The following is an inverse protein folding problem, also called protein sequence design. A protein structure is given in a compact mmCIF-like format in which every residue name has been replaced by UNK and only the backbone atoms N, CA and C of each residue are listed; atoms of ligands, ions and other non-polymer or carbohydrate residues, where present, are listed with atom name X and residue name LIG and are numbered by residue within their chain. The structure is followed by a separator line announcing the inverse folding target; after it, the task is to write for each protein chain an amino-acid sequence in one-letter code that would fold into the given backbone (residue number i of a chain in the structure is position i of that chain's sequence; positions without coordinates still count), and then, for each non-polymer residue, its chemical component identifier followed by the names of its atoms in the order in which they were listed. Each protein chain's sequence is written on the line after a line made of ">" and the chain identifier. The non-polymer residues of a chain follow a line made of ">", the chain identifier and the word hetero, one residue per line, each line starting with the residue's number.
data_IF_064996469208
#
_entry.id   IF_064996469208
#
_cell.length_a   1.000
_cell.length_b   1.000
_cell.length_c   1.000
_cell.angle_alpha   90.00
_cell.angle_beta   90.00
_cell.angle_gamma   90.00
#
_symmetry.space_group_name_H-M   'P 1'
#
loop_
_entity.id
_entity.type
_entity.pdbx_description
1 polymer ?
#
# COMPACT_ATOMS: atom_id res chain seq x y z
N UNK A 1 -4.67 -41.54 -27.78
CA UNK A 1 -5.44 -41.93 -26.11
C UNK A 1 -6.56 -40.75 -26.48
N UNK A 2 -7.82 -40.47 -26.30
CA UNK A 2 -9.10 -39.15 -25.84
C UNK A 2 -8.72 -38.89 -24.70
N UNK A 3 -8.38 -37.65 -24.61
CA UNK A 3 -8.14 -37.03 -23.63
C UNK A 3 -10.13 -36.84 -23.03
N UNK A 4 -10.00 -37.03 -21.22
CA UNK A 4 -11.52 -37.55 -20.79
C UNK A 4 -11.85 -36.31 -20.57
N UNK A 5 -13.17 -35.66 -21.71
CA UNK A 5 -13.51 -33.68 -21.29
C UNK A 5 -14.00 -34.38 -20.14
N UNK A 6 -13.57 -33.32 -18.81
CA UNK A 6 -14.41 -33.57 -17.54
C UNK A 6 -16.03 -32.68 -17.80
N UNK A 7 -16.89 -33.70 -17.46
CA UNK A 7 -18.26 -33.44 -17.46
C UNK A 7 -18.72 -32.25 -16.90
N UNK A 8 -19.92 -31.68 -17.22
CA UNK A 8 -20.33 -30.32 -16.54
C UNK A 8 -20.03 -29.87 -15.53
N UNK A 9 -20.74 -31.34 -14.52
CA UNK A 9 -21.51 -31.31 -13.29
C UNK A 9 -19.33 -31.32 -12.66
N UNK A 10 -18.62 -32.11 -12.86
CA UNK A 10 -17.32 -32.07 -12.59
C UNK A 10 -16.72 -31.21 -12.46
N UNK A 11 -17.16 -30.23 -13.31
CA UNK A 11 -16.29 -28.88 -13.67
C UNK A 11 -16.73 -27.81 -12.34
N UNK A 12 -18.41 -28.01 -12.52
CA UNK A 12 -19.24 -27.39 -11.11
C UNK A 12 -18.84 -27.85 -9.85
N UNK A 13 -18.13 -28.97 -9.57
CA UNK A 13 -17.58 -29.50 -7.99
C UNK A 13 -16.17 -29.40 -7.62
N UNK A 14 -15.22 -29.05 -8.77
CA UNK A 14 -14.37 -28.60 -8.64
C UNK A 14 -13.82 -27.24 -8.55
N UNK A 15 -14.97 -25.97 -9.17
CA UNK A 15 -14.76 -24.62 -8.78
C UNK A 15 -15.49 -24.57 -7.81
N UNK A 16 -16.81 -25.46 -6.97
CA UNK A 16 -17.69 -25.12 -5.99
C UNK A 16 -15.60 -25.63 -4.78
N UNK A 17 -15.03 -27.28 -4.65
CA UNK A 17 -14.08 -27.48 -4.15
C UNK A 17 -13.33 -25.89 -4.13
N UNK A 18 -12.57 -25.38 -5.06
CA UNK A 18 -11.50 -24.45 -4.79
C UNK A 18 -11.77 -22.94 -4.17
N UNK A 19 -13.04 -22.80 -4.40
CA UNK A 19 -13.67 -21.78 -3.49
C UNK A 19 -13.66 -22.15 -2.39
N UNK A 20 -14.03 -23.11 -1.51
CA UNK A 20 -13.76 -23.49 -0.12
C UNK A 20 -12.48 -23.45 0.13
N UNK A 21 -11.54 -24.17 -0.76
CA UNK A 21 -10.15 -24.21 -0.51
C UNK A 21 -9.87 -22.82 -0.45
N UNK A 22 -9.77 -22.02 -1.02
CA UNK A 22 -9.46 -20.26 -1.26
C UNK A 22 -10.34 -19.83 0.75
N UNK A 23 -11.59 -19.82 0.67
CA UNK A 23 -12.11 -19.46 1.99
C UNK A 23 -11.56 -20.22 3.45
N UNK A 24 -10.85 -21.14 3.37
CA UNK A 24 -10.43 -21.68 4.37
C UNK A 24 -9.11 -21.32 4.18
N UNK A 25 -8.16 -21.18 3.62
CA UNK A 25 -6.79 -20.37 3.20
C UNK A 25 -6.90 -19.25 3.83
N UNK A 26 -8.07 -18.72 3.27
CA UNK A 26 -8.07 -17.17 3.92
C UNK A 26 -8.64 -16.64 5.41
N UNK A 27 -9.59 -17.86 5.49
CA UNK A 27 -9.35 -17.73 7.46
C UNK A 27 -7.90 -18.46 8.20
N UNK A 28 -7.23 -19.59 7.33
CA UNK A 28 -6.40 -19.72 7.92
C UNK A 28 -4.94 -18.55 8.36
N UNK A 29 -4.56 -17.71 7.38
CA UNK A 29 -4.02 -16.55 7.26
C UNK A 29 -4.60 -15.51 7.86
N UNK A 30 -5.60 -15.41 8.63
CA UNK A 30 -6.35 -14.54 9.47
C UNK A 30 -5.98 -15.07 10.62
N UNK A 31 -6.33 -15.93 10.78
CA UNK A 31 -5.50 -17.04 12.38
C UNK A 31 -4.23 -16.76 12.53
N UNK A 32 -2.97 -17.29 12.02
CA UNK A 32 -1.95 -17.13 11.54
C UNK A 32 -1.76 -16.40 11.64
N UNK A 33 -2.12 -14.84 11.53
CA UNK A 33 -1.69 -13.38 11.54
C UNK A 33 -1.92 -13.08 12.87
N UNK A 34 -2.94 -13.46 13.92
CA UNK A 34 -3.14 -13.37 15.42
C UNK A 34 -1.70 -14.42 16.13
N UNK A 35 -2.09 -15.59 15.75
CA UNK A 35 -1.21 -16.68 16.62
C UNK A 35 -0.16 -16.91 16.36
N UNK A 36 0.31 -16.81 15.22
CA UNK A 36 1.86 -17.16 14.50
C UNK A 36 2.63 -16.07 14.43
N UNK A 37 2.42 -15.16 14.30
CA UNK A 37 3.09 -14.08 13.44
C UNK A 37 3.48 -13.39 15.07
N UNK A 38 4.64 -13.07 15.37
CA UNK A 38 4.86 -12.53 16.81
C UNK A 38 4.61 -11.03 16.60
N UNK A 39 4.42 -10.54 18.13
CA UNK A 39 4.12 -8.85 18.02
C UNK A 39 5.67 -8.28 17.50
N UNK A 40 5.42 -7.31 17.20
CA UNK A 40 6.51 -6.56 16.55
C UNK A 40 7.12 -5.42 17.49
N UNK A 41 8.72 -5.50 18.11
CA UNK A 41 8.91 -4.85 18.82
C UNK A 41 8.17 -3.67 18.87
N UNK A 42 8.12 -2.44 19.93
CA UNK A 42 7.33 -0.78 19.09
C UNK A 42 6.62 -0.83 18.97
N UNK A 43 5.93 -1.46 17.75
CA UNK A 43 4.49 -1.49 17.11
C UNK A 43 3.45 -2.31 17.55
N UNK A 44 4.05 -3.32 18.47
CA UNK A 44 3.09 -4.30 19.17
C UNK A 44 2.55 -5.37 18.26
N UNK A 45 1.15 -5.42 18.62
CA UNK A 45 -0.01 -6.08 17.76
C UNK A 45 -0.05 -4.76 16.59
N UNK A 46 0.45 -3.97 16.24
CA UNK A 46 -0.47 -3.01 14.52
C UNK A 46 0.41 -3.47 13.87
N UNK A 47 1.95 -3.93 13.70
CA UNK A 47 2.79 -4.11 12.98
C UNK A 47 2.36 -6.08 12.29
N UNK A 48 0.84 -6.55 13.02
CA UNK A 48 0.80 -7.63 12.15
C UNK A 48 -0.31 -7.16 11.24
N UNK A 49 -1.15 -6.05 11.22
CA UNK A 49 -1.64 -5.79 9.79
C UNK A 49 -0.98 -5.63 8.23
N UNK A 50 0.59 -5.78 8.37
CA UNK A 50 1.17 -5.88 7.36
C UNK A 50 0.73 -7.19 6.69
N UNK A 51 0.79 -8.01 7.03
CA UNK A 51 -0.18 -9.76 6.78
C UNK A 51 -1.29 -9.42 5.80
N UNK A 52 -2.22 -8.14 5.91
CA UNK A 52 -3.13 -7.49 5.05
C UNK A 52 -2.91 -6.78 4.13
N UNK A 53 -2.42 -5.35 5.13
CA UNK A 53 -2.26 -4.32 4.20
C UNK A 53 -1.26 -4.50 2.99
N UNK A 54 -0.39 -4.83 3.11
CA UNK A 54 0.70 -4.98 2.48
C UNK A 54 0.01 -6.05 1.05
N UNK A 55 -0.03 -7.24 0.80
CA UNK A 55 -0.82 -8.12 -0.18
C UNK A 55 -2.36 -6.97 -0.74
N UNK A 56 -3.09 -6.04 0.00
CA UNK A 56 -4.06 -5.63 -0.62
C UNK A 56 -3.80 -4.44 -1.86
N UNK A 57 -2.64 -3.94 -1.12
CA UNK A 57 -1.54 -2.65 -1.91
C UNK A 57 -1.09 -3.47 -3.34
N UNK A 58 -0.60 -4.49 -3.20
CA UNK A 58 0.10 -5.34 -4.01
C UNK A 58 -1.16 -6.13 -5.37
N UNK A 59 -2.01 -6.33 -4.56
CA UNK A 59 -3.19 -6.70 -5.44
C UNK A 59 -3.13 -5.48 -6.23
N UNK A 60 -3.85 -4.24 -5.66
CA UNK A 60 -4.20 -3.18 -6.34
C UNK A 60 -3.14 -2.64 -7.91
N UNK A 61 -1.71 -3.00 -7.69
CA UNK A 61 -1.23 -2.60 -8.82
C UNK A 61 -1.27 -4.09 -9.79
N UNK A 62 -1.30 -5.28 -9.74
CA UNK A 62 -1.50 -6.22 -10.46
C UNK A 62 -2.78 -6.15 -10.96
N UNK A 63 -3.95 -6.02 -10.29
CA UNK A 63 -5.52 -5.64 -11.03
C UNK A 63 -5.58 -4.68 -12.01
N UNK A 64 -4.63 -3.66 -11.69
CA UNK A 64 -4.83 -2.09 -12.77
C UNK A 64 -3.95 -2.92 -13.79
N UNK A 65 -3.18 -3.54 -13.46
CA UNK A 65 -1.74 -3.95 -15.10
C UNK A 65 -2.81 -4.99 -15.73
N UNK A 66 -3.24 -5.87 -14.88
CA UNK A 66 -4.69 -6.35 -15.85
C UNK A 66 -5.09 -5.78 -16.67
N UNK A 67 -5.76 -4.95 -16.34
CA UNK A 67 -7.03 -4.24 -16.34
C UNK A 67 -5.81 -3.35 -17.77
N UNK A 68 -4.89 -2.73 -17.62
CA UNK A 68 -4.17 -2.27 -18.88
C UNK A 68 -4.12 -3.12 -19.82
N UNK A 69 -3.86 -4.36 -19.95
CA UNK A 69 -3.36 -5.43 -20.68
C UNK A 69 -4.60 -6.03 -21.61
N UNK A 70 -5.77 -5.57 -20.81
CA UNK A 70 -7.06 -6.01 -21.33
C UNK A 70 -7.98 -4.96 -22.42
N UNK A 71 -7.12 -3.76 -21.79
CA UNK A 71 -7.59 -3.00 -22.17
C UNK A 71 -6.72 -1.99 -23.68
N UNK A 72 -5.51 -2.58 -23.81
CA UNK A 72 -4.93 -2.77 -24.92
C UNK A 72 -5.04 -4.10 -26.08
N UNK A 73 -5.47 -5.08 -25.36
CA UNK A 73 -6.07 -6.34 -26.11
C UNK A 73 -7.61 -5.56 -27.04
N UNK A 74 -8.67 -4.91 -26.30
CA UNK A 74 -9.56 -4.45 -26.27
C UNK A 74 -9.40 -3.85 -28.00
N UNK A 75 -8.36 -2.33 -27.51
CA UNK A 75 -8.09 -1.76 -28.70
C UNK A 75 -7.33 -2.58 -29.97
N UNK A 76 -7.01 -3.56 -29.97
CA UNK A 76 -6.50 -4.00 -31.00
C UNK A 76 -7.53 -4.78 -31.40
N UNK A 77 -8.07 -5.64 -30.73
CA UNK A 77 -9.28 -7.02 -31.55
C UNK A 77 -10.82 -6.87 -31.41
N UNK A 78 -10.89 -5.54 -30.91
CA UNK A 78 -12.51 -5.01 -30.83
C UNK A 78 -13.31 -6.08 -29.92
N UNK A 79 -12.74 -7.04 -29.17
CA UNK A 79 -13.46 -8.15 -28.74
C UNK A 79 -13.98 -7.58 -27.22
N UNK A 80 -15.71 -8.14 -27.30
CA UNK A 80 -16.55 -7.35 -26.03
C UNK A 80 -15.67 -8.48 -24.44
N UNK A 81 -14.98 -9.57 -25.03
CA UNK A 81 -14.80 -9.97 -23.81
C UNK A 81 -13.20 -9.29 -23.34
N UNK A 82 -12.81 -8.82 -24.03
CA UNK A 82 -11.41 -7.98 -23.32
C UNK A 82 -11.81 -7.03 -22.75
N UNK A 83 -13.01 -6.17 -23.11
CA UNK A 83 -13.19 -5.09 -22.66
C UNK A 83 -14.05 -5.38 -21.26
N UNK A 84 -15.10 -6.57 -20.90
CA UNK A 84 -15.41 -6.95 -19.71
C UNK A 84 -14.38 -7.78 -18.95
N UNK A 85 -13.53 -7.96 -19.34
CA UNK A 85 -12.20 -8.47 -18.56
C UNK A 85 -10.99 -7.22 -17.95
N UNK A 86 -11.07 -5.89 -19.09
CA UNK A 86 -10.35 -4.76 -18.53
C UNK A 86 -11.42 -4.20 -17.27
N UNK A 87 -12.67 -4.22 -17.49
CA UNK A 87 -13.65 -3.36 -16.60
C UNK A 87 -13.09 -4.37 -14.93
N UNK A 88 -13.66 -5.45 -15.18
CA UNK A 88 -14.10 -6.89 -14.27
C UNK A 88 -12.42 -6.21 -13.52
N UNK A 89 -11.06 -6.51 -13.64
CA UNK A 89 -10.33 -6.34 -12.86
C UNK A 89 -9.65 -4.84 -12.36
N UNK A 90 -10.48 -3.70 -13.22
CA UNK A 90 -10.57 -2.38 -12.76
C UNK A 90 -11.49 -2.10 -11.19
N UNK A 91 -12.41 -2.64 -11.56
CA UNK A 91 -13.32 -2.84 -10.40
C UNK A 91 -13.10 -3.46 -9.35
N UNK A 92 -11.84 -4.79 -9.57
CA UNK A 92 -11.80 -5.48 -8.24
C UNK A 92 -10.37 -4.75 -7.74
N UNK A 93 -9.60 -4.20 -9.10
CA UNK A 93 -8.40 -3.25 -8.25
C UNK A 93 -8.86 -2.30 -7.47
N UNK A 94 -9.76 -1.37 -7.59
CA UNK A 94 -10.35 -0.27 -7.23
C UNK A 94 -10.61 -0.87 -5.53
N UNK A 95 -11.41 -2.00 -5.83
CA UNK A 95 -11.50 -2.57 -3.92
C UNK A 95 -10.83 -2.87 -3.01
N UNK A 96 -9.64 -3.58 -3.96
CA UNK A 96 -8.08 -3.67 -3.22
C UNK A 96 -7.49 -2.53 -2.69
N UNK A 97 -7.43 -1.32 -3.75
CA UNK A 97 -7.32 0.36 -3.73
C UNK A 97 -7.88 1.06 -2.02
N UNK A 98 -8.93 0.41 -2.24
CA UNK A 98 -9.84 1.06 -0.93
C UNK A 98 -8.99 0.46 0.05
N UNK A 99 -9.07 -1.18 0.01
CA UNK A 99 -8.74 -1.79 0.94
C UNK A 99 -7.63 -1.74 2.08
N UNK A 100 -6.50 -1.12 0.64
CA UNK A 100 -5.18 -0.22 1.29
C UNK A 100 -5.47 0.61 1.58
N UNK A 101 -5.62 1.32 1.23
CA UNK A 101 -6.19 2.94 1.48
C UNK A 101 -6.76 2.55 3.72
N UNK A 102 -8.09 2.06 3.37
CA UNK A 102 -8.83 2.47 4.36
C UNK A 102 -7.55 1.62 5.49
N UNK A 103 -6.86 0.28 5.75
CA UNK A 103 -6.32 -0.71 6.54
C UNK A 103 -4.97 0.20 6.78
N UNK A 104 -4.40 1.07 5.96
CA UNK A 104 -3.43 2.36 5.75
C UNK A 104 -3.73 2.48 7.50
N UNK A 105 -5.26 3.86 6.76
CA UNK A 105 -5.71 4.49 7.75
C UNK A 105 -5.93 4.22 9.15
N UNK A 106 -6.00 2.77 9.61
CA UNK A 106 -6.19 1.96 10.50
C UNK A 106 -4.84 1.78 11.28
N UNK A 107 -4.01 1.79 10.72
CA UNK A 107 -2.83 1.78 10.94
C UNK A 107 -2.11 2.92 11.57
N UNK A 108 -2.53 4.07 10.82
CA UNK A 108 -2.21 5.58 11.18
C UNK A 108 -2.45 6.10 12.34
N UNK A 109 -3.79 5.53 12.72
CA UNK A 109 -4.25 5.98 13.53
C UNK A 109 -4.20 5.40 14.79
N UNK A 110 -3.70 3.82 14.55
CA UNK A 110 -3.09 3.09 15.95
C UNK A 110 -1.94 3.61 16.12
N UNK A 111 -0.94 3.88 15.45
CA UNK A 111 0.68 4.22 15.20
C UNK A 111 1.16 5.67 15.83
N UNK A 112 0.29 6.76 14.80
CA UNK A 112 0.39 7.83 14.85
C UNK A 112 -0.49 8.64 15.10
N UNK A 113 -1.57 7.99 15.72
CA UNK A 113 -2.84 8.86 16.44
C UNK A 113 -4.15 9.57 16.13
N UNK A 114 -3.33 9.67 14.85
CA UNK A 114 -4.51 10.15 13.60
C UNK A 114 -4.87 9.19 12.52
N UNK A 115 -6.12 8.72 11.58
CA UNK A 115 -5.97 8.39 10.44
C UNK A 115 -5.60 8.94 9.42
N UNK A 116 -5.27 9.90 9.20
CA UNK A 116 -4.69 10.61 8.22
C UNK A 116 -4.06 11.68 8.43
N UNK A 117 -2.36 11.79 7.96
CA UNK A 117 -1.66 12.48 7.81
C UNK A 117 -0.89 13.01 6.62
N UNK A 118 -1.82 13.30 5.81
CA UNK A 118 -0.81 13.68 4.36
C UNK A 118 0.29 13.10 4.10
N UNK A 119 0.79 12.17 4.23
CA UNK A 119 1.55 11.20 4.12
C UNK A 119 1.90 11.37 2.49
N UNK A 120 3.44 11.36 1.72
CA UNK A 120 3.41 11.18 0.48
C UNK A 120 2.50 9.68 -0.28
N UNK A 121 2.72 8.79 0.71
CA UNK A 121 1.82 7.00 0.28
C UNK A 121 0.25 7.24 0.75
N UNK A 122 -0.02 7.71 1.70
CA UNK A 122 -1.56 8.20 1.59
C UNK A 122 -2.00 9.58 0.78
N UNK A 123 -1.41 10.16 0.37
CA UNK A 123 -1.43 11.60 -0.83
C UNK A 123 -1.78 10.57 -2.05
N UNK A 124 -0.76 9.62 -2.73
CA UNK A 124 -0.13 9.07 -3.84
C UNK A 124 -1.27 8.11 -4.06
N UNK A 125 -1.83 7.14 -2.75
CA UNK A 125 -3.10 6.36 -3.08
C UNK A 125 -4.26 7.15 -3.23
N UNK A 126 -4.37 7.44 -2.47
CA UNK A 126 -5.87 8.30 -2.61
C UNK A 126 -6.02 9.48 -4.21
N UNK A 127 -4.47 9.98 -4.78
CA UNK A 127 -4.73 10.01 -5.69
C UNK A 127 -5.52 9.05 -7.23
N UNK A 128 -4.73 7.67 -6.33
CA UNK A 128 -4.67 6.61 -7.41
C UNK A 128 -6.16 6.10 -7.66
N UNK A 129 -6.45 6.76 -6.39
CA UNK A 129 -8.38 6.40 -6.06
C UNK A 129 -9.29 6.98 -6.97
N UNK A 130 -8.58 8.46 -6.79
CA UNK A 130 -9.57 9.73 -7.57
C UNK A 130 -9.63 9.30 -9.04
N UNK A 131 -8.32 9.00 -9.78
CA UNK A 131 -7.82 8.77 -11.73
C UNK A 131 -9.01 7.54 -11.09
N UNK A 132 -8.87 6.03 -10.85
CA UNK A 132 -9.83 5.24 -11.07
C UNK A 132 -11.18 5.44 -10.89
N UNK A 133 -12.03 6.45 -9.83
CA UNK A 133 -13.21 6.92 -9.62
C UNK A 133 -13.77 7.80 -10.93
N UNK A 134 -12.36 8.41 -11.46
CA UNK A 134 -13.11 8.99 -12.53
C UNK A 134 -13.32 7.91 -13.89
N UNK A 135 -12.18 7.10 -14.10
CA UNK A 135 -12.68 6.26 -14.86
C UNK A 135 -13.82 5.49 -15.29
N UNK A 136 -14.04 5.82 -14.20
CA UNK A 136 -15.38 4.79 -13.71
C UNK A 136 -16.81 5.71 -14.10
N UNK A 137 -16.97 6.91 -13.70
CA UNK A 137 -17.57 8.35 -13.65
C UNK A 137 -17.44 8.33 -15.58
N UNK A 138 -16.18 8.82 -16.07
CA UNK A 138 -16.25 8.62 -17.84
C UNK A 138 -17.21 7.60 -18.07
N UNK A 139 -16.84 6.39 -17.36
CA UNK A 139 -17.56 5.38 -18.64
C UNK A 139 -19.55 4.99 -18.49
N UNK A 140 -19.53 5.75 -16.92
CA UNK A 140 -20.93 5.56 -16.38
C UNK A 140 -22.03 6.78 -17.26
N UNK A 141 -21.22 8.02 -17.84
CA UNK A 141 -21.88 9.19 -18.06
C UNK A 141 -21.16 8.45 -20.05
N UNK A 142 -21.45 7.60 -20.76
CA UNK A 142 -21.28 7.07 -21.89
C UNK A 142 -22.36 6.62 -22.44
N UNK A 143 -23.45 6.95 -23.09
CA UNK A 143 -24.55 6.02 -23.78
C UNK A 143 -24.39 5.32 -24.54
N UNK A 144 -23.91 5.65 -25.44
CA UNK A 144 -22.83 4.95 -26.25
C UNK A 144 -21.89 4.00 -26.38
N UNK A 145 -22.28 2.54 -26.52
CA UNK A 145 -21.79 1.33 -26.03
C UNK A 145 -20.56 1.20 -26.72
N UNK A 146 -20.22 1.63 -27.99
CA UNK A 146 -18.66 1.33 -28.65
C UNK A 146 -17.51 2.28 -28.52
N UNK A 147 -18.75 3.81 -28.34
CA UNK A 147 -17.52 4.66 -27.64
C UNK A 147 -17.01 4.64 -26.10
N UNK A 148 -18.07 4.04 -25.22
CA UNK A 148 -17.89 3.74 -23.60
C UNK A 148 -16.80 2.94 -23.74
N UNK A 149 -16.90 1.55 -24.55
CA UNK A 149 -15.74 0.97 -24.10
C UNK A 149 -14.39 1.74 -24.59
N UNK A 150 -14.25 2.10 -25.68
CA UNK A 150 -12.89 2.89 -26.29
C UNK A 150 -12.47 3.68 -25.81
N UNK A 151 -13.13 4.90 -25.61
CA UNK A 151 -12.94 6.28 -24.62
C UNK A 151 -12.28 5.34 -23.24
N UNK A 152 -12.81 4.31 -22.50
CA UNK A 152 -12.72 3.86 -20.99
C UNK A 152 -11.20 3.33 -21.45
N UNK A 153 -11.31 2.36 -22.33
CA UNK A 153 -9.84 1.57 -22.44
C UNK A 153 -8.74 2.78 -22.58
N UNK A 154 -8.61 3.82 -23.12
CA UNK A 154 -7.97 4.33 -23.91
C UNK A 154 -7.64 5.54 -22.83
N UNK A 155 -8.41 5.55 -21.62
CA UNK A 155 -8.19 6.51 -20.12
C UNK A 155 -7.09 5.34 -19.15
N UNK A 156 -8.25 3.92 -19.50
CA UNK A 156 -7.53 2.97 -18.47
C UNK A 156 -5.99 3.15 -18.77
N UNK A 157 -5.68 3.23 -19.74
CA UNK A 157 -4.15 3.01 -20.64
C UNK A 157 -3.49 4.36 -19.31
N UNK A 158 -4.18 5.22 -19.79
CA UNK A 158 -3.34 7.08 -19.02
C UNK A 158 -3.33 6.69 -17.63
N UNK A 159 -4.25 6.15 -16.78
CA UNK A 159 -4.29 5.95 -15.61
C UNK A 159 -3.17 4.60 -14.59
N UNK A 160 -3.09 3.65 -15.74
CA UNK A 160 -2.06 2.35 -15.73
C UNK A 160 -0.66 2.55 -15.43
N UNK A 161 -0.24 3.79 -16.50
CA UNK A 161 0.89 4.88 -16.62
C UNK A 161 1.10 5.28 -15.27
N UNK A 162 -0.19 6.43 -15.03
CA UNK A 162 0.33 6.73 -13.76
C UNK A 162 0.61 5.99 -12.26
N UNK A 163 0.08 4.95 -12.72
CA UNK A 163 0.09 3.91 -11.00
C UNK A 163 1.37 3.73 -10.72
N UNK A 164 2.43 3.24 -11.35
CA UNK A 164 3.83 3.18 -11.42
C UNK A 164 4.77 4.25 -10.24
N UNK A 165 4.13 5.27 -11.31
CA UNK A 165 4.74 6.53 -10.31
C UNK A 165 4.01 6.96 -9.34
N UNK A 166 2.79 7.07 -9.13
CA UNK A 166 2.08 7.48 -7.74
C UNK A 166 2.59 6.40 -6.31
N UNK A 167 2.35 5.04 -7.06
CA UNK A 167 2.93 4.05 -6.02
C UNK A 167 4.08 3.59 -5.57
N UNK A 168 5.33 3.77 -6.62
CA UNK A 168 6.58 3.48 -6.89
C UNK A 168 7.42 4.73 -6.38
N UNK A 169 7.15 5.74 -7.23
CA UNK A 169 8.28 6.81 -7.38
C UNK A 169 8.16 8.21 -6.57
N UNK A 170 7.19 8.61 -6.90
CA UNK A 170 6.52 9.93 -6.30
C UNK A 170 6.47 9.93 -4.36
N UNK A 171 6.24 8.68 -3.80
CA UNK A 171 6.25 8.64 -2.21
C UNK A 171 8.02 8.33 -1.98
N UNK A 172 8.81 7.99 -2.55
CA UNK A 172 10.27 7.91 -2.63
C UNK A 172 11.15 9.27 -3.08
N UNK A 173 10.18 10.32 -3.76
CA UNK A 173 10.68 11.00 -4.07
C UNK A 173 10.46 12.39 -3.10
N UNK A 174 10.00 12.10 -1.83
CA UNK A 174 9.57 12.80 -0.63
C UNK A 174 10.55 13.15 0.35
N UNK A 175 11.00 14.52 0.82
CA UNK A 175 12.10 14.24 1.62
C UNK A 175 12.32 13.86 3.01
N UNK A 176 10.65 13.56 3.36
CA UNK A 176 9.62 13.34 4.41
C UNK A 176 8.94 12.02 4.47
N UNK A 177 8.69 11.33 4.59
CA UNK A 177 7.54 10.45 5.14
C UNK A 177 7.16 9.04 6.69
N UNK A 178 6.02 9.68 7.25
CA UNK A 178 5.78 9.06 8.07
C UNK A 178 5.82 6.97 7.49
N UNK A 179 5.29 6.80 6.41
CA UNK A 179 5.23 5.75 5.98
C UNK A 179 6.76 4.79 6.61
N UNK A 180 6.37 3.66 7.07
CA UNK A 180 7.79 3.10 7.62
C UNK A 180 8.72 2.02 6.28
N UNK A 181 8.39 2.60 5.44
CA UNK A 181 9.84 1.81 4.15
C UNK A 181 10.72 1.53 4.72
N UNK A 182 10.94 1.88 5.84
CA UNK A 182 12.34 1.51 6.16
C UNK A 182 12.62 0.40 7.50
N UNK A 183 11.43 0.09 7.98
CA UNK A 183 11.13 -0.01 9.03
C UNK A 183 11.38 -2.12 9.13
N UNK A 184 10.48 -2.43 8.11
CA UNK A 184 10.21 -4.00 7.62
C UNK A 184 10.85 -4.42 6.13
N UNK A 185 11.96 -3.60 5.59
CA UNK A 185 13.38 -4.48 4.72
C UNK A 185 14.23 -4.25 4.90
N UNK A 186 14.76 -5.25 4.99
CA UNK A 186 16.68 -4.94 5.04
C UNK A 186 17.26 -4.41 4.48
N UNK A 187 17.90 -3.18 4.78
CA UNK A 187 18.57 -2.60 3.57
C UNK A 187 17.85 -1.43 3.03
N UNK A 188 17.07 -0.74 3.30
CA UNK A 188 16.39 0.18 2.52
C UNK A 188 16.68 1.13 4.08
N UNK A 189 17.19 2.57 3.68
CA UNK A 189 17.75 3.72 4.40
C UNK A 189 16.04 4.37 4.07
N UNK A 190 15.50 5.15 4.62
CA UNK A 190 15.12 6.49 4.61
C UNK A 190 16.12 7.18 4.78
N UNK A 191 16.15 8.65 3.78
CA UNK A 191 17.46 9.37 3.87
C UNK A 191 17.21 10.37 4.87
N UNK A 192 16.89 9.99 6.10
CA UNK A 192 16.53 11.13 7.25
C UNK A 192 16.44 11.99 6.87
N UNK A 193 16.64 13.53 7.34
CA UNK A 193 16.37 14.84 7.14
C UNK A 193 17.97 15.47 7.81
N UNK A 194 18.57 16.19 7.00
CA UNK A 194 19.79 17.01 7.34
C UNK A 194 18.79 18.53 7.77
N UNK A 195 19.16 18.40 9.38
CA UNK A 195 18.92 19.57 10.34
C UNK A 195 20.31 20.34 10.29
N UNK A 196 19.55 21.48 10.18
CA UNK A 196 20.99 23.13 10.65
C UNK A 196 20.98 23.12 12.27
N UNK A 197 21.90 23.58 12.77
CA UNK A 197 22.09 24.21 14.25
C UNK A 197 21.23 25.55 14.18
N UNK A 198 20.90 26.08 15.34
CA UNK A 198 20.03 27.35 15.13
C UNK A 198 18.33 27.44 14.73
N UNK A 199 17.68 26.15 14.55
CA UNK A 199 16.50 25.69 13.05
C UNK A 199 16.44 26.76 12.12
N UNK A 200 17.56 26.91 11.15
CA UNK A 200 17.88 27.38 10.11
C UNK A 200 17.28 27.07 9.21
N UNK A 201 16.67 25.62 9.37
CA UNK A 201 16.47 24.62 8.45
C UNK A 201 15.40 24.14 9.34
N UNK A 202 14.17 23.91 9.19
CA UNK A 202 13.29 23.17 9.47
C UNK A 202 12.98 22.06 8.98
N UNK A 203 12.99 20.69 9.33
CA UNK A 203 12.51 19.60 8.24
C UNK A 203 11.47 19.40 8.94
N UNK A 204 10.63 18.01 8.24
CA UNK A 204 9.55 17.36 9.03
C UNK A 204 9.45 16.00 8.63
N UNK A 205 9.33 15.14 10.13
CA UNK A 205 9.17 13.37 9.75
C UNK A 205 7.83 13.43 9.85
N UNK A 206 6.94 13.47 8.68
CA UNK A 206 5.50 13.15 8.61
C UNK A 206 4.84 13.95 8.83
N UNK A 207 4.04 14.27 10.13
CA UNK A 207 3.71 15.40 10.68
C UNK A 207 4.08 16.24 12.10
N UNK A 208 5.55 15.35 12.13
CA UNK A 208 6.33 15.83 13.55
C UNK A 208 7.56 17.10 12.33
N UNK A 209 7.29 18.26 13.25
CA UNK A 209 8.09 19.50 12.78
C UNK A 209 9.11 19.32 13.95
N UNK A 210 10.37 18.79 13.36
CA UNK A 210 11.88 18.68 13.45
C UNK A 210 12.61 20.08 13.51
N UNK A 211 13.18 20.57 14.84
CA UNK A 211 14.30 21.72 14.57
C UNK A 211 15.35 21.12 15.49
N UNK A 212 16.56 21.71 14.81
CA UNK A 212 17.43 20.81 15.61
C UNK A 212 17.94 22.15 16.32
N UNK A 213 18.11 22.28 17.35
CA UNK A 213 18.49 23.55 18.77
C UNK A 213 19.74 23.42 19.01
N UNK A 214 20.42 22.30 19.33
CA UNK A 214 22.13 21.92 19.31
C UNK A 214 22.60 20.64 19.17
N UNK A 215 23.91 20.60 19.33
CA UNK A 215 24.68 19.51 19.03
C UNK A 215 25.86 19.25 20.51
N UNK A 216 25.50 18.88 21.66
CA UNK A 216 26.56 18.40 22.17
C UNK A 216 27.65 17.29 22.10
N UNK A 217 28.61 17.36 22.19
CA UNK A 217 29.80 16.62 22.59
C UNK A 217 29.92 15.90 23.76
N UNK A 218 29.68 15.03 24.40
CA UNK A 218 30.31 14.52 25.31
C UNK A 218 30.92 13.05 25.58
N UNK A 219 32.42 13.31 25.07
CA UNK A 219 33.39 12.49 25.12
C UNK A 219 32.94 11.47 23.19
N UNK A 220 32.64 10.03 23.08
CA UNK A 220 31.95 9.49 22.36
C UNK A 220 30.49 9.63 21.64
N UNK A 221 30.03 10.36 22.29
CA UNK A 221 28.74 10.23 22.47
C UNK A 221 28.27 11.81 21.69
N UNK A 222 27.67 12.28 20.41
CA UNK A 222 26.78 13.31 20.10
C UNK A 222 25.85 13.07 20.71
N UNK A 223 25.47 14.18 21.64
CA UNK A 223 23.82 14.26 22.03
C UNK A 223 23.51 15.61 20.90
N UNK A 224 22.21 15.54 20.60
CA UNK A 224 21.66 16.42 19.64
C UNK A 224 20.48 16.44 20.21
N UNK A 225 19.99 17.56 20.33
CA UNK A 225 18.94 18.41 20.70
C UNK A 225 18.08 18.71 20.11
N UNK A 226 16.85 18.14 19.77
CA UNK A 226 15.59 18.04 19.01
C UNK A 226 14.77 18.85 19.19
N UNK A 227 13.84 20.29 19.09
CA UNK A 227 12.56 20.75 18.91
C UNK A 227 11.81 19.25 18.38
N UNK A 228 10.62 19.19 19.42
CA UNK A 228 9.82 18.37 18.07
C UNK A 228 8.21 19.37 18.44
N UNK A 229 7.69 19.51 17.35
CA UNK A 229 6.26 20.25 17.33
C UNK A 229 5.22 19.19 16.38
N UNK A 230 4.29 18.35 17.13
CA UNK A 230 3.37 17.81 16.95
C UNK A 230 2.33 18.38 16.21
N UNK A 231 0.98 18.18 15.26
CA UNK A 231 -0.67 17.91 15.17
C UNK A 231 -1.52 17.88 16.56
N UNK A 232 -1.75 18.82 17.34
CA UNK A 232 -3.03 18.18 18.43
C UNK A 232 -1.78 18.61 20.06
N UNK A 233 -0.61 18.54 19.67
CA UNK A 233 0.41 18.61 21.07
C UNK A 233 0.20 20.88 21.36
N UNK A 234 -0.38 20.84 22.22
CA UNK A 234 -0.40 22.80 22.56
C UNK A 234 1.08 23.24 22.87
N UNK A 235 2.11 22.41 22.90
CA UNK A 235 3.41 22.21 24.04
C UNK A 235 4.24 21.54 23.04
N UNK A 236 5.31 22.47 23.10
CA UNK A 236 7.04 22.27 22.27
C UNK A 236 7.44 20.82 23.18
N UNK A 237 7.69 19.94 22.04
CA UNK A 237 8.61 18.82 23.09
C UNK A 237 10.39 18.54 22.75
N UNK A 238 11.23 18.96 23.57
CA UNK A 238 12.68 19.05 23.67
C UNK A 238 13.32 17.19 23.64
N UNK A 239 13.55 16.69 22.48
CA UNK A 239 13.91 15.22 22.43
C UNK A 239 15.47 15.66 22.63
N UNK A 240 16.09 14.32 23.31
CA UNK A 240 17.64 14.46 23.00
C UNK A 240 18.15 12.69 22.58
N UNK A 241 18.25 12.62 21.31
CA UNK A 241 18.93 10.98 20.98
C UNK A 241 20.66 11.85 20.88
N UNK A 242 20.74 10.52 20.52
CA UNK A 242 22.62 10.37 21.23
C UNK A 242 23.20 9.51 19.73
N UNK A 243 24.85 9.80 19.02
CA UNK A 243 25.28 9.25 18.32
C UNK A 243 26.44 8.71 18.66
N UNK A 244 27.10 7.58 18.34
CA UNK A 244 28.18 7.11 18.65
C UNK A 244 28.95 7.39 17.44
N UNK A 245 30.09 8.08 17.73
CA UNK A 245 30.88 9.00 16.85
C UNK A 245 32.22 7.70 16.70
N UNK A 246 32.22 6.46 17.49
CA UNK A 246 33.64 5.63 17.24
C UNK A 246 32.53 4.68 15.96
N UNK A 247 31.48 3.77 16.44
CA UNK A 247 31.17 2.98 15.77
C UNK A 247 30.33 3.47 14.80
N UNK A 248 29.99 4.66 14.19
CA UNK A 248 28.91 4.77 13.76
C UNK A 248 27.44 4.36 14.03
N UNK A 249 26.81 4.66 15.21
CA UNK A 249 25.67 4.17 15.22
C UNK A 249 24.92 5.11 16.20
N UNK A 250 23.49 4.82 15.58
CA UNK A 250 22.71 5.37 16.95
C UNK A 250 22.72 4.57 18.15
N UNK A 251 22.35 5.45 19.46
CA UNK A 251 23.02 4.86 21.02
C UNK A 251 21.28 5.57 21.09
N UNK A 252 21.27 6.39 21.95
CA UNK A 252 19.77 6.96 22.28
C UNK A 252 18.97 7.00 21.70
N UNK A 253 17.47 6.79 21.60
CA UNK A 253 16.82 6.89 20.87
C UNK A 253 14.92 7.34 21.65
N UNK A 254 14.98 8.38 22.21
CA UNK A 254 13.94 8.78 22.50
C UNK A 254 12.87 8.30 21.67
N UNK A 255 11.23 8.23 22.44
CA UNK A 255 9.76 8.00 21.96
C UNK A 255 9.28 9.27 21.35
N UNK A 256 9.07 9.26 20.33
CA UNK A 256 8.22 10.53 20.30
C UNK A 256 6.60 10.68 21.22
N UNK A 257 6.44 12.40 21.74
CA UNK A 257 5.39 12.19 22.88
C UNK A 257 4.19 11.21 22.02
N UNK A 258 3.77 10.27 22.60
CA UNK A 258 2.23 10.20 22.24
C UNK A 258 2.13 8.99 20.52
N UNK A 259 3.34 8.74 20.66
CA UNK A 259 3.62 7.67 19.36
C UNK A 259 4.51 6.47 19.58
N UNK A 260 4.80 5.78 18.91
CA UNK A 260 5.77 4.19 18.96
C UNK A 260 6.78 4.30 18.31
N UNK A 261 6.65 5.33 17.99
CA UNK A 261 8.24 6.13 16.62
C UNK A 261 9.38 6.17 17.88
N UNK A 262 10.45 6.18 17.42
CA UNK A 262 11.59 6.54 17.80
C UNK A 262 12.35 7.09 16.73
N UNK A 263 12.74 8.68 17.60
CA UNK A 263 13.79 9.63 17.34
C UNK A 263 15.40 9.12 17.29
N UNK A 264 15.94 8.86 16.00
CA UNK A 264 17.48 8.00 15.93
C UNK A 264 18.15 9.41 14.52
N UNK A 265 19.26 9.22 15.83
CA UNK A 265 20.61 10.52 14.72
C UNK A 265 21.45 8.80 13.94
N UNK A 266 21.10 9.03 12.61
CA UNK A 266 21.61 8.84 11.58
C UNK A 266 23.49 9.17 11.20
N UNK A 267 23.44 10.32 11.69
CA UNK A 267 24.51 10.99 11.34
C UNK A 267 25.08 12.50 11.54
N UNK A 268 25.88 13.05 12.36
CA UNK A 268 26.32 13.82 12.65
C UNK A 268 27.72 14.65 12.62
N UNK A 269 26.99 15.72 11.77
CA UNK A 269 28.18 16.48 11.10
C UNK A 269 28.78 17.54 11.97
N UNK A 270 29.65 17.49 13.32
CA UNK A 270 29.66 18.48 14.02
C UNK A 270 30.88 19.72 13.47
N UNK A 271 31.25 19.41 12.43
CA UNK A 271 32.14 20.94 12.09
C UNK A 271 30.72 21.43 11.28
N UNK A 272 30.03 21.64 10.66
CA UNK A 272 29.23 22.08 9.88
C UNK A 272 27.67 21.97 10.88
N UNK A 273 27.28 21.99 12.09
CA UNK A 273 26.18 22.12 12.76
C UNK A 273 25.03 21.32 12.60
N UNK A 274 25.36 19.83 11.44
CA UNK A 274 24.12 19.51 11.00
C UNK A 274 24.00 18.11 11.80
N UNK A 275 22.64 17.43 11.44
CA UNK A 275 22.20 15.99 12.32
C UNK A 275 21.32 15.61 11.31
N UNK A 276 21.86 14.49 10.57
CA UNK A 276 20.81 13.47 10.15
C UNK A 276 20.03 12.54 11.03
N UNK A 277 18.56 13.22 10.99
CA UNK A 277 17.52 12.79 11.85
C UNK A 277 16.83 12.06 11.07
N UNK A 278 16.32 10.82 12.08
CA UNK A 278 15.00 9.80 11.23
C UNK A 278 14.37 9.41 11.87
N UNK A 279 13.02 9.19 11.52
CA UNK A 279 11.76 8.35 12.62
C UNK A 279 11.99 6.44 11.78
N UNK A 280 12.19 6.31 13.33
CA UNK A 280 12.61 4.82 13.67
C UNK A 280 11.43 4.32 14.13
N UNK A 281 10.58 3.16 14.04
CA UNK A 281 9.72 2.26 14.23
C UNK A 281 10.78 1.43 14.92
N UNK A 282 10.48 1.05 16.29
CA UNK A 282 11.23 0.29 17.06
C UNK A 282 11.08 -1.00 16.85
N UNK A 283 12.15 -1.91 16.85
CA UNK A 283 12.23 -3.33 16.50
C UNK A 283 13.01 -3.81 14.81
N UNK A 284 13.40 -4.68 14.71
CA UNK A 284 14.18 -5.45 13.92
C UNK A 284 13.72 -6.15 12.83
N UNK A 285 13.92 -5.76 11.38
CA UNK A 285 13.70 -6.36 10.41
C UNK A 285 12.17 -7.41 10.12
N UNK A 286 11.03 -7.01 10.01
CA UNK A 286 9.63 -7.61 9.73
C UNK A 286 10.31 -9.31 8.69
N UNK A 287 11.05 -9.37 8.04
CA UNK A 287 11.44 -10.43 7.03
C UNK A 287 12.35 -11.48 7.58
N UNK A 288 12.80 -11.29 8.76
CA UNK A 288 13.91 -11.74 9.35
C UNK A 288 13.46 -13.12 9.86
N UNK A 289 11.85 -13.00 10.49
CA UNK A 289 11.36 -13.79 11.54
C UNK A 289 10.39 -15.01 10.40
N UNK A 290 11.46 -16.33 9.55
CA UNK A 290 10.48 -17.25 9.28
C UNK A 290 9.01 -17.26 9.39
N UNK A 291 8.24 -17.31 10.80
CA UNK A 291 6.71 -17.20 10.62
C UNK A 291 6.28 -16.08 10.11
N UNK A 292 6.80 -15.16 9.91
CA UNK A 292 6.11 -13.72 9.53
C UNK A 292 6.87 -13.87 8.00
N UNK A 293 7.19 -14.71 7.74
CA UNK A 293 7.45 -14.55 6.61
C UNK A 293 6.61 -15.07 5.55
N UNK A 294 7.00 -16.48 6.26
CA UNK A 294 5.92 -17.42 5.39
C UNK A 294 4.50 -17.22 5.56
N UNK A 295 4.12 -16.58 6.52
CA UNK A 295 2.28 -16.45 6.56
C UNK A 295 2.37 -14.64 5.50
N UNK A 296 3.27 -13.85 5.43
CA UNK A 296 3.16 -13.18 4.69
C UNK A 296 2.95 -14.10 2.72
N UNK A 297 3.87 -14.73 2.67
CA UNK A 297 4.34 -15.08 1.60
C UNK A 297 2.79 -15.65 1.52
N UNK A 298 2.15 -16.62 2.31
CA UNK A 298 0.61 -17.56 2.06
C UNK A 298 -0.18 -16.37 1.80
N UNK A 299 -0.38 -15.47 2.84
CA UNK A 299 -1.42 -13.91 2.49
C UNK A 299 -1.11 -13.58 1.29
N UNK A 300 -0.30 -12.89 0.34
CA UNK A 300 -0.33 -12.37 -0.73
C UNK A 300 -0.51 -13.74 -2.15
N UNK A 301 -0.38 -15.26 -1.34
CA UNK A 301 -1.02 -15.94 -2.54
C UNK A 301 -2.54 -16.57 -2.59
N UNK A 302 -3.09 -15.96 -1.11
CA UNK A 302 -4.56 -16.12 -0.89
C UNK A 302 -4.73 -15.02 -1.56
N UNK A 303 -4.83 -13.69 -1.59
CA UNK A 303 -4.73 -12.13 -2.17
C UNK A 303 -5.47 -12.46 -3.09
N UNK A 304 -3.67 -13.15 -3.84
CA UNK A 304 -3.75 -13.30 -5.72
C UNK A 304 -5.10 -14.13 -6.07
N UNK A 305 -5.07 -15.27 -5.24
CA UNK A 305 -6.21 -15.91 -5.49
C UNK A 305 -7.86 -15.58 -5.21
N UNK A 306 -7.86 -14.68 -4.63
CA UNK A 306 -9.60 -13.89 -3.89
C UNK A 306 -9.43 -12.48 -5.36
N UNK A 307 -8.14 -12.05 -5.65
CA UNK A 307 -8.81 -11.17 -6.60
C UNK A 307 -8.84 -11.95 -8.34
N UNK A 308 -8.26 -13.32 -8.00
CA UNK A 308 -8.80 -14.28 -9.35
C UNK A 308 -9.64 -14.31 -9.49
N UNK A 309 -10.39 -14.96 -8.04
CA UNK A 309 -11.76 -15.33 -8.35
C UNK A 309 -12.55 -14.02 -8.63
N UNK A 310 -12.75 -13.38 -7.98
CA UNK A 310 -13.14 -11.94 -8.09
C UNK A 310 -13.53 -11.36 -9.58
N UNK A 311 -12.09 -10.93 -10.43
CA UNK A 311 -12.31 -10.58 -11.36
C UNK A 311 -13.04 -12.01 -12.65
N UNK A 312 -12.55 -13.63 -12.27
CA UNK A 312 -13.52 -14.05 -13.14
C UNK A 312 -15.21 -13.81 -12.98
N UNK A 313 -15.66 -13.90 -11.66
CA UNK A 313 -16.82 -14.09 -11.42
C UNK A 313 -17.41 -12.42 -11.80
N UNK A 314 -16.86 -11.22 -11.95
CA UNK A 314 -17.56 -10.01 -12.55
C UNK A 314 -17.20 -10.46 -14.07
N UNK A 315 -16.54 -11.17 -14.62
CA UNK A 315 -16.43 -10.87 -16.08
C UNK A 315 -17.43 -11.91 -16.65
N UNK A 316 -17.41 -12.57 -16.01
CA UNK A 316 -18.51 -13.82 -16.37
C UNK A 316 -20.05 -12.80 -16.39
N UNK A 317 -20.09 -12.28 -15.04
CA UNK A 317 -21.46 -11.18 -15.06
C UNK A 317 -21.53 -10.88 -16.07
N UNK A 318 -20.59 -9.71 -16.27
CA UNK A 318 -20.55 -8.85 -17.66
C UNK A 318 -21.00 -8.97 -18.75
N UNK A 319 -20.43 -10.59 -19.40
CA UNK A 319 -20.58 -11.43 -20.37
C UNK A 319 -21.90 -11.36 -20.84
N UNK A 320 -22.75 -12.25 -19.30
CA UNK A 320 -24.05 -12.77 -19.12
C UNK A 320 -24.58 -11.46 -19.48
N UNK A 321 -24.52 -10.83 -18.87
CA UNK A 321 -25.21 -9.39 -19.46
C UNK A 321 -25.51 -9.30 -20.65
N UNK A 322 -24.39 -8.76 -21.56
CA UNK A 322 -24.05 -8.66 -22.71
C UNK A 322 -25.30 -9.63 -23.58
N UNK A 323 -24.76 -10.84 -22.99
CA UNK A 323 -25.68 -12.14 -24.26
C UNK A 323 -27.19 -11.99 -23.56
N UNK A 324 -27.72 -11.59 -22.79
CA UNK A 324 -29.43 -11.22 -22.46
C UNK A 324 -29.70 -9.97 -23.14
N UNK A 325 -28.89 -8.89 -23.33
CA UNK A 325 -29.14 -7.80 -23.76
C UNK A 325 -28.99 -7.80 -25.46
N UNK A 326 -28.47 -8.76 -26.02
CA UNK A 326 -28.30 -8.93 -27.01
C UNK A 326 -29.50 -9.64 -27.68
N UNK A 327 -30.07 -10.93 -26.91
CA UNK A 327 -31.41 -11.72 -26.94
C UNK A 327 -32.45 -11.22 -27.06
N UNK A 328 -32.86 -10.07 -25.91
CA UNK A 328 -33.94 -9.29 -25.58
C UNK A 328 -34.19 -8.43 -27.20
N UNK A 329 -32.86 -7.91 -28.05
CA UNK A 329 -33.06 -7.26 -29.32
C UNK A 329 -33.47 -8.05 -29.92
N UNK A 330 -32.77 -9.60 -29.90
CA UNK A 330 -33.12 -10.09 -30.90
C UNK A 330 -34.44 -11.04 -31.09
N UNK A 331 -35.10 -10.73 -29.85
CA UNK A 331 -36.40 -11.61 -29.98
C UNK A 331 -37.46 -10.86 -29.32
N UNK A 332 -37.11 -9.22 -29.45
CA UNK A 332 -38.34 -8.60 -29.87
C UNK A 332 -38.95 -8.38 -27.87
N UNK A 333 -38.32 -8.95 -26.83
CA UNK A 333 -39.17 -9.08 -25.39
C UNK A 333 -39.16 -7.63 -25.27
N UNK A 334 -40.17 -7.47 -24.40
CA UNK A 334 -40.14 -6.10 -23.73
C UNK A 334 -39.01 -5.73 -23.01
N UNK A 335 -38.54 -4.70 -22.55
CA UNK A 335 -37.44 -4.32 -21.55
C UNK A 335 -37.89 -4.15 -20.38
#
# INVERSE_FOLDING_TARGET
>A
MPRKSCSMSDRLRLNQAAKILLGVWMAGIIVAMFLVVPQYVGLGDAGRIIILHVPTAWITTVAFAVSAVYSIRYLWKRRIADDAGAVAAAEAGFLFCVLATTSGMWFANIVWGTPWNWDPRETTILILLLIYAAYFALRSALDDVERRRRLSAVYNLFAAVTMPFLLFVAPRMAESTLHPNCAFIQGSHCDGIWLEMNGTRVGQLGDVVLALQGIEQHGDLAVVQVEVRMPGLRDVALLTPSFELSSGKPADRPEFPGQQFLLAVEEVDLTNGRALLNMEAPGTGLLSNSRTFWTFMASNIGFLGLFIWLYRLRADVLLLQERLARREVTYGLPA
#
